data_IF_153194783625
#
_entry.id   IF_153194783625
#
_cell.length_a   1.000
_cell.length_b   1.000
_cell.length_c   1.000
_cell.angle_alpha   90.00
_cell.angle_beta   90.00
_cell.angle_gamma   90.00
#
_symmetry.space_group_name_H-M   'P 1'
#
loop_
_entity.id
_entity.type
_entity.pdbx_description
1 polymer ?
#
# COMPACT_ATOMS: atom_id res chain seq x y z
N UNK A 1 27.91 53.30 -10.90
CA UNK A 1 27.18 52.07 -11.83
C UNK A 1 27.13 50.96 -11.30
N UNK A 2 27.87 50.39 -10.64
CA UNK A 2 28.08 49.15 -10.31
C UNK A 2 27.47 48.58 -9.04
N UNK A 3 27.51 49.91 -7.77
CA UNK A 3 26.70 49.37 -6.81
C UNK A 3 25.28 49.53 -6.96
N UNK A 4 24.96 50.11 -7.91
CA UNK A 4 23.22 50.61 -8.17
C UNK A 4 22.68 49.06 -8.83
N UNK A 5 23.84 48.19 -10.10
CA UNK A 5 23.37 47.34 -10.31
C UNK A 5 23.37 45.94 -9.64
N UNK A 6 24.59 46.28 -8.86
CA UNK A 6 24.37 45.38 -7.74
C UNK A 6 23.21 45.08 -6.70
N UNK A 7 22.99 46.61 -6.12
CA UNK A 7 21.30 46.18 -5.52
C UNK A 7 20.14 45.93 -6.54
N UNK A 8 19.69 46.68 -7.66
CA UNK A 8 19.24 46.07 -8.27
C UNK A 8 18.67 44.61 -8.19
N UNK A 9 20.04 43.55 -8.78
CA UNK A 9 19.97 42.85 -8.67
C UNK A 9 20.06 41.85 -7.78
N UNK A 10 20.18 42.28 -6.18
CA UNK A 10 19.51 42.05 -5.13
C UNK A 10 18.35 41.94 -4.67
N UNK A 11 17.46 43.18 -4.87
CA UNK A 11 16.22 43.31 -5.21
C UNK A 11 15.44 42.53 -5.91
N UNK A 12 15.84 41.69 -7.60
CA UNK A 12 15.32 40.88 -8.45
C UNK A 12 15.60 39.49 -7.58
N UNK A 13 16.93 39.26 -7.33
CA UNK A 13 16.97 38.44 -6.35
C UNK A 13 16.44 37.53 -5.28
N UNK A 14 15.89 38.84 -4.51
CA UNK A 14 15.20 38.80 -3.44
C UNK A 14 13.26 38.71 -3.94
N UNK A 15 13.17 39.33 -5.08
CA UNK A 15 11.89 38.74 -5.59
C UNK A 15 11.68 37.38 -5.68
N UNK A 16 12.80 36.78 -6.42
CA UNK A 16 12.63 35.60 -7.18
C UNK A 16 12.82 34.50 -6.40
N UNK A 17 13.49 34.73 -4.91
CA UNK A 17 13.12 34.09 -3.41
C UNK A 17 12.07 34.27 -2.88
N UNK A 18 11.52 35.24 -3.03
CA UNK A 18 10.12 35.00 -2.46
C UNK A 18 9.21 34.44 -3.06
N UNK A 19 9.00 35.08 -4.49
CA UNK A 19 8.42 34.38 -5.55
C UNK A 19 8.59 32.37 -5.59
N UNK A 20 10.01 31.97 -5.16
CA UNK A 20 9.65 30.67 -4.78
C UNK A 20 9.28 30.01 -3.80
N UNK A 21 9.41 30.95 -2.28
CA UNK A 21 9.24 30.36 -1.54
C UNK A 21 7.61 30.35 -1.57
N UNK A 22 6.99 31.30 -1.63
CA UNK A 22 5.56 31.50 -1.97
C UNK A 22 4.75 30.43 -2.75
N UNK A 23 5.37 29.88 -4.22
CA UNK A 23 5.27 29.00 -4.80
C UNK A 23 5.17 27.58 -4.00
N UNK A 24 6.32 27.22 -3.06
CA UNK A 24 6.78 25.98 -2.18
C UNK A 24 5.34 26.35 -1.29
N UNK A 25 5.04 27.31 -0.72
CA UNK A 25 4.28 27.38 0.37
C UNK A 25 2.73 27.00 -0.08
N UNK A 26 2.39 27.54 -1.52
CA UNK A 26 1.28 27.07 -2.17
C UNK A 26 0.85 25.83 -2.45
N UNK A 27 2.42 25.28 -2.67
CA UNK A 27 2.56 23.65 -2.49
C UNK A 27 2.07 22.81 -1.90
N UNK A 28 2.55 23.10 -0.14
CA UNK A 28 2.65 22.62 0.69
C UNK A 28 0.85 22.63 1.31
N UNK A 29 0.51 23.91 1.06
CA UNK A 29 -1.28 24.28 1.48
C UNK A 29 -1.72 23.77 0.71
N UNK A 30 -1.84 23.71 -0.58
CA UNK A 30 -2.48 22.62 -1.57
C UNK A 30 -2.44 20.98 -1.32
N UNK A 31 -1.23 20.65 -1.05
CA UNK A 31 -1.07 18.88 -0.50
C UNK A 31 -2.11 18.80 0.37
N UNK A 32 -1.46 19.86 2.11
CA UNK A 32 -2.64 19.61 2.71
C UNK A 32 -4.23 19.62 2.48
N UNK A 33 -4.04 20.47 2.06
CA UNK A 33 -5.58 20.87 1.65
C UNK A 33 -6.20 19.46 0.86
N UNK A 34 -5.34 19.01 -0.14
CA UNK A 34 -5.85 17.86 -0.70
C UNK A 34 -5.79 16.59 -0.79
N UNK A 35 -4.61 16.40 0.19
CA UNK A 35 -4.13 14.79 1.40
C UNK A 35 -3.41 14.97 2.17
N UNK A 36 -2.46 15.91 2.58
CA UNK A 36 -2.02 15.98 3.70
C UNK A 36 -2.62 15.94 5.16
N UNK A 37 -3.92 16.13 5.35
CA UNK A 37 -4.53 15.77 6.65
C UNK A 37 -5.11 14.39 6.36
N UNK A 38 -4.85 13.50 5.77
CA UNK A 38 -5.10 12.45 6.04
C UNK A 38 -4.26 11.40 7.16
N UNK A 39 -3.07 12.02 7.19
CA UNK A 39 -1.51 12.28 8.14
C UNK A 39 -2.17 12.22 9.46
N UNK A 40 -2.95 12.85 10.00
CA UNK A 40 -3.68 13.17 10.99
C UNK A 40 -5.22 12.74 11.31
N UNK A 41 -5.72 11.15 10.65
CA UNK A 41 -6.15 10.42 10.89
C UNK A 41 -6.15 9.72 12.10
N UNK A 42 -7.19 9.57 13.06
CA UNK A 42 -6.65 8.48 14.07
C UNK A 42 -6.47 7.19 13.75
N UNK A 43 -5.82 5.74 14.69
CA UNK A 43 -5.37 4.98 14.37
C UNK A 43 -6.21 3.84 13.95
N UNK A 44 -6.14 2.79 12.96
CA UNK A 44 -7.16 2.10 12.70
C UNK A 44 -7.65 1.30 13.84
N UNK A 45 -6.99 0.70 14.74
CA UNK A 45 -7.24 0.52 15.83
C UNK A 45 -8.38 1.13 16.39
N UNK A 46 -8.37 2.62 17.02
CA UNK A 46 -9.11 3.62 17.81
C UNK A 46 -10.52 3.65 17.21
N UNK A 47 -10.22 3.73 15.77
CA UNK A 47 -11.36 3.75 14.85
C UNK A 47 -12.13 2.04 14.73
N UNK A 48 -11.40 1.25 14.99
CA UNK A 48 -12.36 0.23 15.87
C UNK A 48 -13.09 -0.41 17.02
N UNK A 49 -12.62 0.60 17.74
CA UNK A 49 -12.41 0.66 19.41
C UNK A 49 -11.88 -0.38 19.63
N UNK A 50 -10.59 -0.75 18.92
CA UNK A 50 -9.96 -2.01 19.75
C UNK A 50 -8.86 -1.28 20.20
N UNK A 51 -8.15 -1.85 21.42
CA UNK A 51 -7.10 -1.69 21.35
C UNK A 51 -5.98 -2.94 21.05
N UNK A 52 -4.51 -1.99 20.92
CA UNK A 52 -3.40 -3.26 19.81
C UNK A 52 -3.28 -4.19 21.02
N UNK A 53 -3.23 -5.12 20.55
CA UNK A 53 -3.19 -7.20 21.59
C UNK A 53 -1.45 -6.56 21.67
N UNK A 54 -1.46 -7.25 22.98
CA UNK A 54 0.02 -8.01 22.60
C UNK A 54 0.57 -9.00 22.15
N UNK A 55 1.42 -9.63 21.57
CA UNK A 55 2.03 -10.34 20.33
C UNK A 55 1.79 -11.63 22.08
N UNK A 56 1.47 -12.70 21.11
CA UNK A 56 0.66 -13.67 21.63
C UNK A 56 0.97 -14.92 20.74
N UNK A 57 2.01 -16.17 21.48
CA UNK A 57 2.65 -16.74 20.58
C UNK A 57 1.56 -18.41 19.66
N UNK A 58 0.81 -18.56 21.29
CA UNK A 58 -0.62 -19.57 21.21
C UNK A 58 -1.52 -18.23 19.69
N UNK A 59 -2.03 -18.09 19.87
CA UNK A 59 -2.58 -17.28 18.63
C UNK A 59 -2.14 -17.37 17.17
N UNK A 60 -0.87 -16.73 17.46
CA UNK A 60 0.04 -15.99 16.27
C UNK A 60 0.04 -17.95 15.75
N UNK A 61 0.12 -18.94 16.23
CA UNK A 61 0.34 -19.88 15.73
C UNK A 61 -1.05 -20.72 15.22
N UNK A 62 -1.95 -19.90 15.33
CA UNK A 62 -3.44 -20.57 15.40
C UNK A 62 -3.99 -20.05 14.04
N UNK A 63 -2.96 -18.65 13.55
CA UNK A 63 -3.31 -17.57 12.72
C UNK A 63 -2.41 -18.58 11.15
N UNK A 64 -1.43 -18.90 11.89
CA UNK A 64 -0.05 -19.64 10.67
C UNK A 64 -0.63 -20.54 10.50
N UNK A 65 -1.51 -21.76 10.94
CA UNK A 65 -1.98 -23.12 10.53
C UNK A 65 -3.53 -22.57 9.58
N UNK A 66 -3.96 -21.81 9.89
CA UNK A 66 -5.36 -21.11 9.52
C UNK A 66 -4.98 -20.50 8.06
N UNK A 67 -4.16 -19.48 7.79
CA UNK A 67 -3.43 -18.77 6.82
C UNK A 67 -3.11 -19.95 5.90
N UNK A 68 -2.48 -20.96 5.91
CA UNK A 68 -1.65 -21.82 5.67
C UNK A 68 -2.42 -22.58 4.87
N UNK A 69 -3.61 -23.24 5.62
CA UNK A 69 -4.96 -24.08 4.85
C UNK A 69 -5.29 -23.17 3.93
N UNK A 70 -6.35 -22.03 4.60
CA UNK A 70 -6.94 -21.25 3.45
C UNK A 70 -5.91 -20.70 1.98
N UNK A 71 -4.76 -20.63 2.33
CA UNK A 71 -3.75 -20.19 0.97
C UNK A 71 -3.85 -21.73 0.33
N UNK A 72 -3.90 -22.72 0.64
CA UNK A 72 -3.22 -23.67 -0.28
C UNK A 72 -4.48 -24.84 -0.28
N UNK A 73 -6.06 -24.19 0.23
CA UNK A 73 -7.29 -24.68 -0.24
C UNK A 73 -7.63 -23.69 -1.12
N UNK A 74 -7.55 -22.16 -1.48
CA UNK A 74 -7.67 -21.45 -2.27
C UNK A 74 -6.63 -21.30 -3.50
N UNK A 75 -5.98 -22.09 -3.74
CA UNK A 75 -4.77 -21.84 -4.79
C UNK A 75 -5.58 -22.70 -6.41
N UNK A 76 -5.33 -21.60 -7.09
CA UNK A 76 -5.84 -22.07 -8.23
C UNK A 76 -4.81 -20.88 -9.48
N UNK A 77 -4.76 -21.91 -10.82
CA UNK A 77 -3.81 -20.94 -11.70
C UNK A 77 -5.17 -19.23 -11.67
N UNK A 78 -4.07 -18.64 -12.06
CA UNK A 78 -4.88 -17.09 -12.07
C UNK A 78 -4.89 -16.92 -13.62
N UNK A 79 -6.35 -16.99 -13.72
CA UNK A 79 -6.59 -16.87 -15.59
C UNK A 79 -7.21 -15.02 -15.36
N UNK A 80 -7.92 -14.40 -16.75
CA UNK A 80 -8.56 -13.38 -17.38
C UNK A 80 -8.95 -13.12 -16.43
N UNK A 81 -8.84 -11.65 -15.77
CA UNK A 81 -9.98 -11.55 -14.66
C UNK A 81 -10.45 -9.49 -15.68
N UNK A 82 -12.39 -9.70 -15.41
CA UNK A 82 -12.82 -8.83 -15.80
C UNK A 82 -12.64 -7.69 -14.87
N UNK A 83 -12.05 -7.19 -15.18
CA UNK A 83 -11.81 -5.60 -14.36
C UNK A 83 -13.05 -4.70 -13.82
N UNK A 84 -13.24 -4.95 -14.70
CA UNK A 84 -14.91 -3.60 -14.06
C UNK A 84 -15.80 -4.00 -13.39
N UNK A 85 -16.45 -5.47 -13.53
CA UNK A 85 -17.31 -5.99 -11.91
C UNK A 85 -16.18 -5.93 -11.20
N UNK A 86 -15.07 -6.52 -10.86
CA UNK A 86 -14.65 -6.44 -9.95
C UNK A 86 -14.48 -4.95 -9.29
N UNK A 87 -13.45 -4.05 -10.20
CA UNK A 87 -13.76 -2.78 -9.81
C UNK A 87 -14.94 -2.34 -9.34
N UNK A 88 -15.73 -2.41 -9.79
CA UNK A 88 -17.63 -2.15 -8.94
C UNK A 88 -17.68 -3.22 -7.57
N UNK A 89 -17.56 -4.23 -7.70
CA UNK A 89 -17.39 -4.84 -5.98
C UNK A 89 -16.23 -4.55 -4.84
N UNK A 90 -15.31 -4.22 -5.87
CA UNK A 90 -14.64 -3.42 -4.06
C UNK A 90 -15.19 -2.16 -4.28
N UNK A 91 -15.51 -1.20 -4.88
CA UNK A 91 -15.69 0.06 -4.68
C UNK A 91 -17.39 -0.22 -3.72
N UNK A 92 -18.30 -1.26 -4.01
CA UNK A 92 -19.64 -1.66 -3.27
C UNK A 92 -18.83 -1.94 -1.67
N UNK A 93 -18.06 -2.95 -1.60
CA UNK A 93 -17.41 -3.35 -0.54
C UNK A 93 -17.46 -2.12 0.46
N UNK A 94 -16.01 -0.92 -0.20
CA UNK A 94 -15.60 0.45 0.69
C UNK A 94 -17.29 1.07 0.86
N UNK A 95 -18.36 0.98 0.15
CA UNK A 95 -19.73 1.87 0.42
C UNK A 95 -20.49 1.11 1.43
N UNK A 96 -20.37 -0.24 1.79
CA UNK A 96 -20.64 -1.09 2.82
C UNK A 96 -20.05 -0.59 3.92
N UNK A 97 -18.68 -0.37 4.49
CA UNK A 97 -18.48 0.10 5.10
C UNK A 97 -18.96 0.72 6.49
N UNK A 98 -19.01 0.74 7.62
CA UNK A 98 -19.76 1.26 8.87
C UNK A 98 -18.99 2.84 8.67
N UNK A 99 -19.88 3.64 9.16
CA UNK A 99 -18.91 5.03 9.33
C UNK A 99 -17.88 5.30 10.33
N UNK A 100 -17.86 4.41 11.56
CA UNK A 100 -16.86 4.67 12.41
C UNK A 100 -15.61 4.22 11.75
N UNK A 101 -15.13 3.66 10.33
CA UNK A 101 -13.81 3.63 10.18
C UNK A 101 -13.61 4.59 9.38
N UNK A 102 -14.30 6.31 9.35
CA UNK A 102 -14.15 7.38 8.57
C UNK A 102 -13.81 7.55 7.41
N UNK A 103 -13.68 6.20 6.61
CA UNK A 103 -13.26 6.35 5.27
C UNK A 103 -14.71 7.32 4.58
N UNK A 104 -14.08 8.00 3.17
CA UNK A 104 -14.69 8.56 2.27
C UNK A 104 -15.24 7.49 1.67
N UNK A 105 -16.97 7.40 0.72
CA UNK A 105 -17.27 6.70 0.15
C UNK A 105 -16.81 6.86 -1.62
N UNK A 106 -16.51 5.59 -2.85
CA UNK A 106 -16.14 5.60 -3.59
C UNK A 106 -17.09 6.02 -4.59
N UNK A 107 -16.72 6.84 -5.50
CA UNK A 107 -17.97 7.57 -6.97
C UNK A 107 -17.79 6.45 -7.95
N UNK A 108 -18.64 6.87 -8.77
CA UNK A 108 -18.56 5.97 -10.06
C UNK A 108 -17.29 6.85 -11.30
N UNK A 109 -17.29 7.43 -11.61
CA UNK A 109 -16.02 8.12 -11.95
C UNK A 109 -15.16 7.99 -11.57
N UNK A 110 -14.40 7.59 -10.73
CA UNK A 110 -13.01 7.37 -9.97
C UNK A 110 -12.60 5.86 -10.53
N UNK A 111 -12.14 6.08 -11.42
CA UNK A 111 -11.50 5.08 -12.56
C UNK A 111 -9.78 4.83 -12.58
N UNK A 112 -8.97 3.39 -12.69
CA UNK A 112 -7.94 3.66 -12.28
C UNK A 112 -7.29 4.71 -14.07
N UNK A 113 -5.96 5.30 -14.01
CA UNK A 113 -5.87 5.85 -15.29
C UNK A 113 -4.72 4.93 -15.24
N UNK A 114 -3.92 5.45 -16.60
CA UNK A 114 -2.70 4.60 -16.83
C UNK A 114 -1.80 5.75 -16.50
N UNK A 115 -0.22 5.16 -15.57
CA UNK A 115 0.90 5.49 -15.72
C UNK A 115 1.28 6.30 -16.72
N UNK A 116 2.18 7.54 -17.01
CA UNK A 116 2.37 7.96 -18.76
C UNK A 116 4.28 7.32 -18.38
N UNK A 117 4.54 7.21 -17.59
CA UNK A 117 6.05 6.39 -17.49
C UNK A 117 5.81 5.10 -16.85
N UNK A 118 5.10 4.15 -17.27
CA UNK A 118 5.05 3.12 -15.95
C UNK A 118 6.86 1.74 -16.51
N UNK A 119 7.99 2.32 -17.33
CA UNK A 119 9.22 1.57 -16.70
C UNK A 119 9.27 2.17 -15.77
N UNK A 120 9.34 3.34 -15.76
CA UNK A 120 10.20 4.34 -14.60
C UNK A 120 9.84 4.43 -13.05
N UNK A 121 7.95 4.25 -13.11
CA UNK A 121 7.69 3.11 -12.22
C UNK A 121 7.77 1.99 -11.51
N UNK A 122 8.22 0.85 -12.40
CA UNK A 122 8.51 -0.37 -12.57
C UNK A 122 9.95 -0.16 -12.20
N UNK A 123 10.79 0.11 -12.28
CA UNK A 123 11.98 0.81 -12.19
C UNK A 123 12.59 1.06 -10.70
N UNK A 124 11.36 2.07 -9.93
CA UNK A 124 11.23 2.13 -8.26
C UNK A 124 10.66 1.43 -7.59
N UNK A 125 10.20 0.47 -8.45
CA UNK A 125 9.36 -0.47 -7.29
C UNK A 125 7.73 -0.19 -7.41
N UNK A 126 7.07 0.64 -7.67
CA UNK A 126 5.61 1.23 -7.81
C UNK A 126 4.41 0.71 -8.37
N UNK A 127 3.87 -0.14 -7.84
CA UNK A 127 2.90 -0.90 -8.75
C UNK A 127 1.28 0.04 -8.88
N UNK A 128 1.17 0.67 -8.00
CA UNK A 128 0.43 1.59 -8.17
C UNK A 128 0.51 3.55 -7.60
N UNK A 129 -0.26 4.34 -7.66
CA UNK A 129 0.11 5.82 -7.06
C UNK A 129 -1.42 6.26 -6.97
N UNK A 130 -2.01 6.84 -5.93
CA UNK A 130 -2.62 7.71 -5.38
C UNK A 130 -2.28 9.41 -5.81
N UNK A 131 -2.71 10.13 -6.73
CA UNK A 131 -2.31 11.75 -7.31
C UNK A 131 -2.79 12.40 -5.69
N UNK A 132 -2.30 12.95 -5.44
CA UNK A 132 -2.55 14.12 -3.88
C UNK A 132 -3.70 15.22 -4.63
N UNK A 133 -3.13 15.23 -5.72
CA UNK A 133 -3.55 16.30 -6.77
C UNK A 133 -4.77 16.91 -7.25
N UNK A 134 -5.13 15.39 -7.76
CA UNK A 134 -6.63 15.06 -8.67
C UNK A 134 -7.23 14.12 -8.06
N UNK A 135 -6.71 13.16 -6.97
CA UNK A 135 -7.59 12.25 -6.36
C UNK A 135 -7.79 10.83 -7.47
N UNK A 136 -6.60 11.01 -8.20
CA UNK A 136 -6.56 9.91 -9.09
C UNK A 136 -5.77 8.41 -8.80
N UNK A 137 -6.46 7.50 -9.16
CA UNK A 137 -5.76 6.48 -8.91
C UNK A 137 -5.06 6.17 -10.57
N UNK A 138 -3.98 5.59 -10.03
CA UNK A 138 -3.06 4.98 -11.56
C UNK A 138 -2.61 3.98 -11.19
N UNK A 139 -2.68 3.21 -11.88
CA UNK A 139 -1.79 1.69 -11.98
C UNK A 139 -0.76 1.72 -12.90
N UNK A 140 0.57 0.59 -12.80
CA UNK A 140 1.29 0.32 -13.45
C UNK A 140 0.63 -1.02 -14.09
N UNK A 141 0.93 -0.84 -15.73
CA UNK A 141 0.13 -1.90 -16.42
C UNK A 141 1.27 -2.83 -16.65
N UNK A 142 2.60 -2.99 -16.14
CA UNK A 142 3.38 -4.09 -16.11
C UNK A 142 2.84 -4.67 -14.73
N UNK A 143 2.20 -4.47 -13.80
CA UNK A 143 1.98 -5.46 -12.99
C UNK A 143 1.18 -7.13 -13.52
N UNK A 144 1.88 -8.27 -12.80
CA UNK A 144 1.13 -9.61 -13.22
C UNK A 144 -0.33 -9.88 -13.00
N UNK A 145 -0.95 -9.51 -13.99
CA UNK A 145 -2.70 -10.28 -13.60
C UNK A 145 -3.28 -10.04 -12.51
N UNK A 146 -2.86 -11.18 -11.32
CA UNK A 146 -2.87 -11.33 -10.44
C UNK A 146 -2.91 -10.46 -9.23
N UNK A 147 -1.88 -9.48 -9.20
CA UNK A 147 -1.99 -8.42 -8.37
C UNK A 147 -2.43 -7.11 -8.63
N UNK A 148 -3.36 -7.11 -9.86
CA UNK A 148 -3.99 -6.23 -9.95
C UNK A 148 -5.41 -5.88 -8.78
N UNK A 149 -6.05 -7.08 -8.77
CA UNK A 149 -7.08 -6.72 -8.23
C UNK A 149 -6.72 -6.26 -6.25
N UNK A 150 -5.68 -6.88 -6.02
CA UNK A 150 -5.21 -5.79 -4.64
C UNK A 150 -4.23 -5.05 -4.54
N UNK A 151 -3.74 -4.72 -5.54
CA UNK A 151 -3.11 -2.84 -6.21
C UNK A 151 -4.14 -2.02 -6.12
N UNK A 152 -5.22 -2.28 -7.05
CA UNK A 152 -6.74 -1.66 -7.02
C UNK A 152 -7.25 -1.22 -5.56
N UNK A 153 -7.34 -2.64 -5.29
CA UNK A 153 -7.84 -2.38 -3.86
C UNK A 153 -7.39 -1.49 -3.03
N UNK A 154 -5.47 -1.41 -2.53
CA UNK A 154 -5.04 -0.84 -2.06
C UNK A 154 -4.83 0.59 -2.07
N UNK A 155 -5.06 1.21 -3.48
CA UNK A 155 -4.74 2.60 -4.09
C UNK A 155 -6.12 3.11 -3.91
N UNK A 156 -7.19 2.41 -4.10
CA UNK A 156 -8.77 2.28 -3.74
C UNK A 156 -8.66 3.27 -1.90
N UNK A 157 -8.01 2.57 -1.18
CA UNK A 157 -8.08 2.59 -0.01
C UNK A 157 -7.31 4.33 0.46
N UNK A 158 -6.57 4.20 -0.46
CA UNK A 158 -5.67 5.11 -0.36
C UNK A 158 -6.32 6.65 -1.09
N UNK A 159 -7.33 6.41 -1.68
CA UNK A 159 -8.36 7.55 -2.27
C UNK A 159 -9.09 7.94 -0.94
N UNK A 160 -10.03 6.92 -0.77
CA UNK A 160 -10.92 6.64 0.27
C UNK A 160 -10.08 7.21 1.85
N UNK A 161 -8.93 7.91 2.02
CA UNK A 161 -8.64 8.86 2.90
C UNK A 161 -7.30 8.14 3.92
N UNK A 162 -6.89 7.20 3.28
CA UNK A 162 -5.83 6.16 4.25
C UNK A 162 -4.93 6.11 3.90
N UNK A 163 -3.97 7.04 4.85
CA UNK A 163 -2.33 7.61 4.39
C UNK A 163 -1.42 6.22 5.05
N UNK A 164 -1.20 5.18 5.72
CA UNK A 164 -0.45 4.23 6.50
C UNK A 164 -0.65 3.19 5.87
N UNK A 165 0.28 2.37 4.65
CA UNK A 165 0.36 1.55 3.76
C UNK A 165 -0.22 0.29 4.69
N UNK A 166 0.38 0.34 5.71
CA UNK A 166 -0.04 -1.39 6.12
C UNK A 166 -2.03 -1.14 6.58
N UNK A 167 -2.47 -0.45 6.43
CA UNK A 167 -3.55 -0.16 7.02
C UNK A 167 -4.38 0.08 5.42
N UNK A 168 -3.36 0.55 3.98
CA UNK A 168 -4.10 0.32 3.03
C UNK A 168 -3.96 -1.52 2.26
N UNK A 169 -3.14 -2.07 2.90
CA UNK A 169 -2.77 -3.72 2.51
C UNK A 169 -4.03 -4.19 3.32
N UNK A 170 -4.01 -3.82 4.11
CA UNK A 170 -5.20 -4.38 5.56
C UNK A 170 -6.45 -4.38 4.82
N UNK A 171 -7.30 -3.15 4.26
CA UNK A 171 -8.48 -2.81 3.07
C UNK A 171 -8.31 -3.68 2.16
N UNK A 172 -7.25 -3.41 1.49
CA UNK A 172 -6.97 -4.28 0.60
C UNK A 172 -7.52 -5.85 0.36
N UNK A 173 -6.58 -6.64 1.25
CA UNK A 173 -6.67 -7.57 1.94
C UNK A 173 -8.05 -7.85 2.25
N UNK A 174 -8.73 -7.40 3.25
CA UNK A 174 -10.26 -7.64 3.30
C UNK A 174 -11.31 -7.62 2.32
N UNK A 175 -11.14 -6.46 1.66
CA UNK A 175 -11.58 -6.30 0.37
C UNK A 175 -11.92 -7.71 -0.66
N UNK A 176 -10.69 -7.82 -0.97
CA UNK A 176 -10.46 -8.76 -1.87
C UNK A 176 -10.96 -10.04 -1.11
N UNK A 177 -10.87 -10.40 0.08
CA UNK A 177 -10.79 -11.72 0.80
C UNK A 177 -12.20 -11.97 0.52
N UNK A 178 -13.34 -10.79 0.63
CA UNK A 178 -14.53 -10.83 0.77
C UNK A 178 -15.36 -11.04 -1.28
N UNK A 179 -14.60 -10.85 -1.72
CA UNK A 179 -15.16 -10.92 -3.18
C UNK A 179 -15.60 -12.47 -3.34
N UNK A 180 -16.31 -12.26 -4.21
CA UNK A 180 -17.28 -13.12 -5.24
C UNK A 180 -16.19 -14.51 -5.83
N UNK A 181 -15.69 -14.28 -6.44
CA UNK A 181 -14.45 -14.60 -7.32
C UNK A 181 -13.18 -15.30 -6.32
N UNK A 182 -13.30 -16.76 -6.60
CA UNK A 182 -12.48 -17.31 -5.55
C UNK A 182 -10.51 -16.68 -6.49
N UNK A 183 -10.75 -16.33 -7.34
CA UNK A 183 -9.32 -16.06 -7.80
C UNK A 183 -8.78 -14.62 -6.91
N UNK A 184 -9.79 -13.78 -7.08
CA UNK A 184 -9.39 -12.91 -6.14
C UNK A 184 -9.69 -12.96 -4.54
N UNK A 185 -9.75 -14.10 -4.19
CA UNK A 185 -10.11 -14.01 -2.85
C UNK A 185 -8.11 -14.53 -2.47
N UNK A 186 -7.82 -15.62 -3.73
CA UNK A 186 -6.54 -16.24 -3.92
C UNK A 186 -5.25 -15.19 -3.85
N UNK A 187 -6.01 -14.38 -4.60
CA UNK A 187 -4.62 -13.15 -4.84
C UNK A 187 -4.39 -11.93 -3.51
N UNK A 188 -5.75 -11.64 -2.66
CA UNK A 188 -5.82 -11.19 -1.63
C UNK A 188 -5.06 -12.14 -0.55
N UNK A 189 -5.02 -13.26 -0.54
CA UNK A 189 -4.29 -14.18 0.36
C UNK A 189 -2.69 -14.27 -0.13
N UNK A 190 -2.48 -14.54 -0.81
CA UNK A 190 -1.00 -14.58 -2.02
C UNK A 190 -0.25 -13.21 -1.73
N UNK A 191 -1.00 -12.13 -1.79
CA UNK A 191 -0.01 -10.76 -1.47
C UNK A 191 -0.07 -10.66 -0.11
N UNK A 192 -0.36 -11.29 0.77
CA UNK A 192 -0.05 -11.30 2.56
C UNK A 192 1.25 -12.27 2.79
N UNK A 193 1.28 -13.38 1.81
CA UNK A 193 2.27 -14.68 2.06
C UNK A 193 3.82 -13.98 2.45
N UNK A 194 4.56 -12.76 1.69
CA UNK A 194 5.38 -12.15 1.84
C UNK A 194 5.62 -11.60 3.75
N UNK A 195 4.46 -10.86 3.87
CA UNK A 195 4.54 -10.32 5.47
C UNK A 195 3.78 -11.66 6.29
N UNK A 196 3.27 -12.70 6.43
CA UNK A 196 3.18 -13.78 6.89
C UNK A 196 4.37 -14.16 7.19
N UNK A 197 5.48 -14.84 6.24
CA UNK A 197 6.87 -15.19 5.96
C UNK A 197 7.69 -14.25 7.43
N UNK A 198 7.52 -13.58 6.70
CA UNK A 198 8.44 -12.43 7.31
C UNK A 198 8.03 -12.26 8.74
N UNK A 199 7.12 -12.53 9.61
CA UNK A 199 6.58 -12.70 10.92
C UNK A 199 7.00 -13.66 11.59
N UNK A 200 6.58 -14.60 11.09
CA UNK A 200 6.83 -16.14 10.95
C UNK A 200 8.40 -16.17 11.21
N UNK A 201 8.62 -15.74 10.43
CA UNK A 201 10.27 -16.15 10.76
C UNK A 201 10.99 -15.19 11.52
N UNK A 202 10.70 -14.14 12.49
CA UNK A 202 10.82 -13.28 13.64
C UNK A 202 10.59 -13.75 14.59
N UNK A 203 9.07 -14.14 14.63
CA UNK A 203 8.44 -15.00 16.21
C UNK A 203 8.49 -16.78 16.24
N UNK A 204 8.76 -16.93 15.21
CA UNK A 204 9.33 -18.38 15.30
C UNK A 204 10.70 -19.20 15.59
N UNK A 205 10.72 -20.78 15.99
CA UNK A 205 12.29 -20.99 16.36
C UNK A 205 12.45 -21.63 14.12
N UNK A 206 14.12 -21.30 14.37
CA UNK A 206 14.32 -22.13 13.20
C UNK A 206 13.70 -23.78 12.62
N UNK A 207 13.18 -24.12 13.69
CA UNK A 207 12.69 -25.36 13.24
C UNK A 207 11.79 -25.34 12.83
N UNK A 208 10.23 -24.89 13.81
CA UNK A 208 9.23 -24.46 13.61
C UNK A 208 8.67 -24.01 12.66
N UNK A 209 9.69 -22.80 12.58
CA UNK A 209 9.53 -22.19 10.57
C UNK A 209 9.40 -23.13 9.63
N UNK A 210 10.45 -23.80 9.72
CA UNK A 210 10.86 -24.62 8.44
C UNK A 210 10.12 -25.53 8.46
N UNK A 211 9.18 -26.37 9.31
CA UNK A 211 8.04 -27.00 9.57
C UNK A 211 6.91 -26.05 8.97
N UNK A 212 6.42 -25.32 9.22
CA UNK A 212 5.05 -24.58 9.45
C UNK A 212 5.77 -24.19 7.41
N UNK A 213 6.61 -24.00 7.18
CA UNK A 213 6.76 -23.36 5.75
C UNK A 213 6.49 -24.63 4.90
N UNK A 214 6.78 -26.00 5.34
CA UNK A 214 6.65 -27.14 4.69
C UNK A 214 5.23 -27.74 4.56
N UNK A 215 4.10 -27.12 5.24
CA UNK A 215 2.87 -27.10 5.28
C UNK A 215 2.47 -26.24 3.77
N UNK A 216 2.98 -25.44 3.92
CA UNK A 216 2.69 -24.59 2.48
C UNK A 216 2.65 -24.95 1.02
N UNK A 217 1.75 -25.05 -0.02
CA UNK A 217 2.00 -25.83 -1.59
C UNK A 217 2.52 -25.37 -1.57
N UNK A 218 3.50 -26.43 -2.73
CA UNK A 218 5.02 -25.63 -3.51
C UNK A 218 4.95 -24.73 -4.90
N UNK A 219 3.76 -25.36 -4.82
CA UNK A 219 2.83 -24.00 -6.23
C UNK A 219 2.65 -22.92 -5.66
N UNK A 220 2.24 -22.60 -4.57
CA UNK A 220 1.92 -21.13 -4.16
C UNK A 220 3.47 -20.48 -3.39
N UNK A 221 4.24 -21.47 -3.08
CA UNK A 221 5.87 -20.95 -2.78
C UNK A 221 6.39 -20.59 -4.50
N UNK A 222 6.26 -21.35 -5.38
CA UNK A 222 6.55 -20.93 -6.64
C UNK A 222 5.82 -19.43 -7.22
N UNK A 223 4.70 -19.55 -7.33
CA UNK A 223 3.93 -18.67 -7.93
C UNK A 223 4.87 -17.10 -7.11
N UNK A 224 5.14 -17.21 -5.17
CA UNK A 224 5.89 -16.24 -4.90
C UNK A 224 6.99 -15.70 -5.45
N UNK A 225 8.18 -17.07 -5.96
CA UNK A 225 9.45 -16.66 -6.49
C UNK A 225 9.30 -16.08 -7.62
N UNK A 226 8.24 -16.28 -8.56
CA UNK A 226 8.13 -16.04 -9.85
C UNK A 226 7.78 -14.48 -9.48
N UNK A 227 7.02 -13.88 -8.68
CA UNK A 227 6.84 -12.88 -8.78
C UNK A 227 8.26 -11.83 -8.17
N UNK A 228 8.54 -12.63 -7.25
CA UNK A 228 9.64 -11.66 -6.74
C UNK A 228 10.84 -11.78 -7.87
N UNK A 229 11.27 -12.42 -8.78
CA UNK A 229 12.06 -12.45 -9.51
C UNK A 229 11.39 -11.50 -10.90
N UNK A 230 9.82 -11.43 -10.93
CA UNK A 230 9.23 -10.45 -12.19
C UNK A 230 9.99 -9.08 -11.60
N UNK A 231 9.98 -8.87 -10.44
CA UNK A 231 9.63 -7.55 -9.78
C UNK A 231 11.63 -7.05 -9.81
N UNK A 232 12.76 -8.37 -9.43
CA UNK A 232 13.77 -8.21 -9.47
C UNK A 232 14.80 -7.55 -10.46
N UNK A 233 13.54 -8.45 -11.80
CA UNK A 233 14.56 -8.33 -13.14
C UNK A 233 13.97 -6.27 -13.80
N UNK A 234 13.12 -6.24 -13.22
CA UNK A 234 12.71 -4.74 -13.45
C UNK A 234 13.28 -3.47 -12.65
N UNK A 235 13.19 -3.66 -11.40
CA UNK A 235 13.86 -3.07 -10.27
C UNK A 235 15.20 -2.40 -11.13
N UNK A 236 15.38 -1.28 -10.86
CA UNK A 236 16.80 -0.56 -10.81
C UNK A 236 16.96 0.22 -9.38
N UNK A 237 18.29 -0.07 -9.32
CA UNK A 237 18.90 0.00 -7.94
C UNK A 237 19.03 1.84 -7.47
N UNK A 238 19.54 2.46 -8.98
CA UNK A 238 20.01 4.18 -8.63
C UNK A 238 18.44 4.86 -8.81
N UNK A 239 17.36 4.78 -9.05
CA UNK A 239 16.28 5.54 -8.88
C UNK A 239 15.70 5.20 -8.14
N UNK A 240 15.51 3.64 -7.71
CA UNK A 240 14.74 3.50 -6.06
C UNK A 240 15.44 3.96 -4.91
N UNK A 241 16.69 3.75 -4.72
CA UNK A 241 17.55 4.94 -3.93
C UNK A 241 17.01 6.37 -3.55
N UNK A 242 16.78 7.16 -4.79
CA UNK A 242 16.78 8.59 -4.55
C UNK A 242 15.18 8.61 -4.47
N UNK A 243 14.42 7.61 -5.04
CA UNK A 243 12.79 7.61 -4.09
C UNK A 243 12.76 7.20 -2.63
N UNK A 244 13.39 6.30 -2.44
CA UNK A 244 13.34 5.59 -0.69
C UNK A 244 13.79 6.97 0.11
N UNK A 245 15.17 7.87 -0.49
CA UNK A 245 15.54 8.82 0.56
C UNK A 245 14.61 9.88 0.42
N UNK A 246 13.23 10.29 -0.53
CA UNK A 246 13.07 11.57 -0.26
C UNK A 246 11.59 10.59 0.20
N UNK A 247 11.26 9.74 0.11
CA UNK A 247 9.89 8.95 0.61
C UNK A 247 10.65 8.97 2.44
N UNK A 248 11.26 8.33 2.40
CA UNK A 248 11.72 8.42 4.49
C UNK A 248 11.63 9.55 4.92
N UNK A 249 12.11 10.56 3.67
CA UNK A 249 12.26 12.01 4.46
C UNK A 249 11.15 12.60 4.99
N UNK A 250 10.33 12.50 3.52
CA UNK A 250 8.81 12.80 3.41
C UNK A 250 8.11 12.02 4.46
N UNK A 251 7.94 10.57 5.27
CA UNK A 251 7.02 10.11 6.05
C UNK A 251 7.41 10.72 7.04
N UNK A 252 8.99 10.81 7.28
CA UNK A 252 9.50 11.28 9.09
C UNK A 252 8.87 12.69 9.66
N UNK A 253 9.26 13.70 8.33
CA UNK A 253 8.33 14.74 8.69
C UNK A 253 6.75 14.61 9.37
N UNK A 254 6.18 13.77 8.51
CA UNK A 254 4.58 13.36 8.28
C UNK A 254 4.39 12.92 9.82
N UNK A 255 5.58 12.12 10.63
CA UNK A 255 5.21 11.62 11.93
C UNK A 255 4.86 10.07 11.54
N UNK A 256 5.21 9.26 10.59
CA UNK A 256 5.11 8.00 10.27
C UNK A 256 6.38 7.50 10.43
N UNK A 257 6.20 6.04 11.48
CA UNK A 257 7.99 5.63 11.23
C UNK A 257 8.10 4.68 10.11
N UNK A 258 9.37 4.57 9.73
CA UNK A 258 9.64 4.45 8.51
C UNK A 258 9.13 2.42 7.81
N UNK A 259 9.25 2.22 6.99
CA UNK A 259 8.45 0.92 6.39
C UNK A 259 9.05 -0.86 6.70
N UNK A 260 10.07 -0.38 7.67
CA UNK A 260 9.91 -2.24 8.35
C UNK A 260 8.88 -2.32 9.71
N UNK A 261 8.27 -1.35 10.00
CA UNK A 261 6.91 -0.90 10.78
C UNK A 261 5.56 -1.69 10.00
N UNK A 262 5.60 -1.30 8.57
CA UNK A 262 4.71 -2.12 7.62
C UNK A 262 4.79 -3.42 7.72
N UNK A 263 5.64 -3.59 7.97
CA UNK A 263 5.54 -5.28 7.50
C UNK A 263 5.04 -6.86 8.63
N UNK A 264 4.94 -6.02 9.82
CA UNK A 264 4.38 -6.37 11.18
C UNK A 264 3.21 -5.71 11.42
N UNK A 265 2.93 -4.45 11.07
CA UNK A 265 1.44 -4.05 11.09
C UNK A 265 0.64 -4.35 10.23
N UNK A 266 0.64 -4.81 9.46
CA UNK A 266 -0.70 -5.54 8.88
C UNK A 266 -1.35 -6.60 9.40
N UNK A 267 -0.17 -7.61 9.00
CA UNK A 267 -0.38 -8.81 10.02
C UNK A 267 -0.89 -8.71 11.53
N UNK A 268 -0.32 -8.17 12.87
CA UNK A 268 -1.06 -7.47 13.75
C UNK A 268 -2.31 -6.91 13.99
N UNK A 269 -2.38 -5.74 12.40
CA UNK A 269 -3.92 -5.69 12.38
C UNK A 269 -4.69 -6.30 12.44
N UNK A 270 -4.50 -7.79 11.14
CA UNK A 270 -5.00 -8.67 10.90
C UNK A 270 -5.47 -9.77 12.16
N UNK A 271 -4.91 -9.85 12.79
CA UNK A 271 -4.48 -10.47 13.88
C UNK A 271 -5.86 -9.82 15.11
N UNK A 272 -5.18 -8.50 15.43
CA UNK A 272 -6.24 -7.86 16.30
C UNK A 272 -7.75 -7.24 15.67
N UNK A 273 -7.81 -7.27 14.40
CA UNK A 273 -9.44 -6.33 13.70
C UNK A 273 -9.95 -7.59 13.20
N UNK A 274 -9.51 -8.94 12.50
CA UNK A 274 -10.60 -10.56 12.55
C UNK A 274 -11.14 -10.31 14.25
N UNK A 275 -12.83 -11.19 14.08
CA UNK A 275 -12.98 -11.13 14.90
C UNK A 275 -13.34 -12.64 14.79
#
# INVERSE_FOLDING_TARGET
AAAVLAFVYLIFLRKRWAALVSLLLWITVWFYAGWGLNYFRSSIYDRAGKQLEAFEAQRFRQFLDGFARELNDSYQPFGELDKAPFEQEIKQYYTSLPPQWGLAKPEKWQKPKRLLFNRLYSAVGVSGFVGPFFSEIQINEEIPPRQYPVVYAHELSHLMGVSNEAEANYWAYRACSASADPQIRYAALQSMLPYVLNNARTALSDEDYKDWQKTLRPEVLAVLRQEQEYWKERYSPLPGRIQSWFYNLFLKSNRIRSGTANYNEVVQMILTLSD
#
